data_IF_756013747492
#
_entry.id   IF_756013747492
#
_cell.length_a   1.000
_cell.length_b   1.000
_cell.length_c   1.000
_cell.angle_alpha   90.00
_cell.angle_beta   90.00
_cell.angle_gamma   90.00
#
_symmetry.space_group_name_H-M   'P 1'
#
loop_
_entity.id
_entity.type
_entity.pdbx_description
1 polymer ?
#
# COMPACT_ATOMS: atom_id res chain seq x y z
N UNK A 1 -12.93 5.34 8.26
CA UNK A 1 -11.96 4.29 7.35
C UNK A 1 -10.93 5.89 6.89
N UNK A 2 -10.21 6.10 7.22
CA UNK A 2 -8.70 7.08 6.81
C UNK A 2 -8.34 6.50 5.56
N UNK A 3 -9.16 7.16 4.04
CA UNK A 3 -7.87 7.75 3.18
C UNK A 3 -6.46 7.70 3.29
N UNK A 4 -5.78 6.80 2.49
CA UNK A 4 -4.16 6.80 2.77
C UNK A 4 -3.75 8.43 2.03
N UNK A 5 -2.80 8.73 2.93
CA UNK A 5 -2.25 9.87 1.92
C UNK A 5 -1.44 9.66 0.92
N UNK A 6 -1.13 10.50 -0.21
CA UNK A 6 -0.13 9.70 -1.39
C UNK A 6 1.51 9.29 -0.58
N UNK A 7 1.84 9.80 0.00
CA UNK A 7 2.80 9.60 0.40
C UNK A 7 3.22 8.26 1.26
N UNK A 8 1.83 7.58 1.73
CA UNK A 8 1.29 6.13 2.29
C UNK A 8 0.87 5.24 1.11
N UNK A 9 0.35 5.67 0.19
CA UNK A 9 0.00 4.79 -1.10
C UNK A 9 1.51 4.39 -1.86
N UNK A 10 2.55 5.86 -1.90
CA UNK A 10 3.25 5.45 -2.61
C UNK A 10 4.57 4.12 -2.06
N UNK A 11 4.26 4.09 -0.21
CA UNK A 11 5.25 3.23 0.50
C UNK A 11 4.06 2.01 0.01
N UNK A 12 3.11 2.39 0.43
CA UNK A 12 2.13 0.53 0.36
C UNK A 12 2.72 0.00 -1.15
N UNK A 13 2.68 0.66 -2.40
CA UNK A 13 3.28 0.56 -3.44
C UNK A 13 4.60 -0.39 -3.65
N UNK A 14 5.68 0.46 -3.18
CA UNK A 14 6.79 0.05 -2.63
C UNK A 14 7.06 -1.07 -2.17
N UNK A 15 6.17 -1.49 -1.26
CA UNK A 15 6.52 -2.85 -0.88
C UNK A 15 6.10 -4.50 -1.47
N UNK A 16 4.81 -3.71 -2.16
CA UNK A 16 3.98 -4.83 -2.85
C UNK A 16 4.97 -4.77 -4.22
N UNK A 17 5.04 -3.88 -4.56
CA UNK A 17 6.19 -4.16 -6.21
C UNK A 17 7.74 -4.74 -5.59
N UNK A 18 8.09 -4.25 -4.33
CA UNK A 18 9.75 -5.07 -3.97
C UNK A 18 9.30 -6.18 -3.76
N UNK A 19 8.17 -6.70 -3.16
CA UNK A 19 7.61 -8.33 -3.06
C UNK A 19 7.95 -8.96 -4.14
N UNK A 20 6.93 -8.42 -5.42
CA UNK A 20 6.63 -8.92 -6.57
C UNK A 20 7.51 -9.16 -7.59
N UNK A 21 8.86 -8.49 -7.23
CA UNK A 21 9.94 -9.00 -7.68
C UNK A 21 10.92 -9.75 -6.73
N UNK A 22 11.11 -9.82 -5.93
CA UNK A 22 12.00 -10.30 -5.02
C UNK A 22 11.76 -11.74 -4.63
N UNK A 23 10.14 -12.04 -4.11
CA UNK A 23 9.50 -12.87 -3.83
C UNK A 23 9.16 -12.76 -2.03
N UNK A 24 9.80 -11.51 -1.56
CA UNK A 24 9.58 -11.61 -0.08
C UNK A 24 9.58 -9.94 0.20
N UNK A 25 9.34 -9.19 1.15
CA UNK A 25 9.06 -7.78 1.89
C UNK A 25 10.34 -7.49 1.75
N UNK A 26 10.70 -5.91 1.61
CA UNK A 26 11.64 -5.11 1.84
C UNK A 26 11.89 -4.81 3.21
N UNK A 27 12.95 -5.12 4.10
CA UNK A 27 13.17 -4.28 5.63
C UNK A 27 13.22 -3.13 5.49
N UNK A 28 13.35 -2.67 6.62
CA UNK A 28 12.92 -0.72 6.60
C UNK A 28 14.00 -0.37 6.11
N UNK A 29 15.34 -0.72 6.29
CA UNK A 29 16.52 -0.27 5.57
C UNK A 29 16.35 0.00 4.59
N UNK A 30 16.04 -1.17 3.82
CA UNK A 30 15.92 -1.20 1.95
C UNK A 30 14.47 0.17 1.90
N UNK A 31 13.48 -0.33 2.42
CA UNK A 31 11.86 0.20 2.26
C UNK A 31 12.84 1.93 2.66
N UNK A 32 13.42 2.68 3.26
CA UNK A 32 13.93 3.91 3.23
C UNK A 32 14.64 4.47 1.91
N UNK A 33 15.67 3.26 1.32
CA UNK A 33 16.16 3.50 0.17
C UNK A 33 15.27 3.78 -0.84
N UNK A 34 14.24 3.13 -1.12
CA UNK A 34 13.14 2.61 -1.95
C UNK A 34 12.59 3.79 -1.97
N UNK A 35 11.90 4.73 -1.13
CA UNK A 35 11.35 5.77 -0.86
C UNK A 35 12.10 7.11 -0.86
N UNK A 36 13.21 7.07 -0.61
CA UNK A 36 14.13 8.16 -0.32
C UNK A 36 14.02 8.81 0.75
N UNK A 37 13.73 8.29 2.04
CA UNK A 37 13.62 8.41 3.15
C UNK A 37 15.13 8.82 3.79
N UNK A 38 15.30 10.07 4.99
CA UNK A 38 16.47 10.08 5.11
C UNK A 38 17.08 9.48 6.67
N UNK A 39 15.80 8.48 7.07
CA UNK A 39 16.48 7.41 7.97
C UNK A 39 15.55 6.01 7.61
N UNK A 40 15.70 5.04 8.31
CA UNK A 40 14.94 3.75 8.44
C UNK A 40 13.89 4.05 9.75
N UNK A 41 14.26 5.12 10.20
CA UNK A 41 13.15 5.42 11.09
C UNK A 41 11.66 5.92 10.35
N UNK A 42 12.21 6.93 9.99
CA UNK A 42 11.16 7.76 8.80
C UNK A 42 10.23 6.63 7.94
N UNK A 43 10.96 5.68 7.46
CA UNK A 43 10.48 4.88 6.92
C UNK A 43 9.54 3.39 7.76
N UNK A 44 9.83 3.47 9.00
CA UNK A 44 8.81 2.76 9.89
C UNK A 44 7.96 3.46 10.45
N UNK A 45 7.82 5.21 10.32
CA UNK A 45 6.34 5.59 11.12
C UNK A 45 5.22 5.56 9.98
N UNK A 46 5.59 5.80 8.23
CA UNK A 46 5.15 5.12 7.31
C UNK A 46 3.69 3.71 7.65
N UNK A 47 5.50 2.81 7.82
CA UNK A 47 5.12 1.62 8.09
C UNK A 47 3.95 1.13 9.20
N UNK A 48 4.22 2.10 10.38
CA UNK A 48 3.62 1.82 11.57
C UNK A 48 1.70 2.64 11.06
N UNK A 49 1.95 3.65 10.66
CA UNK A 49 0.18 3.94 9.86
C UNK A 49 -0.40 3.55 9.12
N UNK A 50 0.58 2.63 8.53
CA UNK A 50 -0.16 1.84 7.25
C UNK A 50 -0.93 0.66 8.39
N UNK A 51 0.02 -0.12 8.90
CA UNK A 51 -0.69 -0.74 10.37
C UNK A 51 -1.51 -0.65 11.03
N UNK A 52 -1.56 0.94 11.74
CA UNK A 52 -2.50 1.78 12.02
C UNK A 52 -4.64 1.52 11.29
N UNK A 53 -3.83 1.76 9.88
CA UNK A 53 -4.59 1.90 9.09
C UNK A 53 -5.56 0.38 8.41
N UNK A 54 -4.42 -1.03 8.71
CA UNK A 54 -5.13 -1.95 9.12
C UNK A 54 -4.08 -2.31 7.20
N UNK A 55 -3.25 -1.87 6.04
CA UNK A 55 -3.10 -2.44 4.84
C UNK A 55 -2.14 -3.11 5.24
N UNK A 56 -1.02 -3.27 6.39
CA UNK A 56 0.02 -4.22 6.77
C UNK A 56 -0.39 -4.79 7.87
N UNK A 57 0.47 -5.63 8.09
CA UNK A 57 0.72 -6.27 9.49
C UNK A 57 2.37 -6.19 9.60
N UNK A 58 2.74 -6.77 10.53
CA UNK A 58 4.33 -6.67 10.84
C UNK A 58 4.59 -7.95 12.14
N UNK A 59 5.16 -8.73 11.85
CA UNK A 59 5.60 -9.77 12.64
C UNK A 59 7.00 -9.29 13.48
N UNK A 60 7.02 -9.38 14.65
CA UNK A 60 7.92 -8.63 15.74
C UNK A 60 9.09 -9.59 15.50
N UNK A 61 10.11 -9.00 16.05
CA UNK A 61 11.68 -9.18 15.62
C UNK A 61 12.20 -9.90 14.01
N UNK A 62 11.57 -9.57 13.23
CA UNK A 62 11.69 -10.20 11.67
C UNK A 62 12.35 -9.15 11.19
N UNK A 63 13.33 -9.04 10.56
CA UNK A 63 13.64 -7.93 9.63
C UNK A 63 12.71 -8.09 8.29
N UNK A 64 12.16 -8.69 8.31
CA UNK A 64 11.48 -8.94 6.54
C UNK A 64 9.97 -9.31 7.36
N UNK A 65 9.87 -8.33 8.09
CA UNK A 65 8.45 -9.01 9.25
C UNK A 65 7.08 -8.54 8.31
N UNK A 66 7.37 -7.24 6.93
CA UNK A 66 6.28 -6.60 6.66
C UNK A 66 5.41 -7.86 5.83
N UNK A 67 3.92 -8.01 5.91
CA UNK A 67 3.01 -8.35 5.14
C UNK A 67 1.50 -7.59 4.50
N UNK A 68 1.55 -7.44 3.48
CA UNK A 68 0.56 -6.39 2.83
C UNK A 68 -0.78 -7.54 3.01
N UNK A 69 -1.80 -6.65 3.71
CA UNK A 69 -2.93 -7.22 4.49
C UNK A 69 -3.98 -7.07 2.91
N UNK A 70 -3.71 -5.71 2.89
CA UNK A 70 -5.03 -5.22 1.52
C UNK A 70 -4.27 -3.96 0.73
N UNK A 71 -4.59 -3.98 -0.20
CA UNK A 71 -4.35 -3.35 -1.55
C UNK A 71 -5.37 -2.69 -1.52
N UNK A 72 -4.88 -1.04 -2.33
CA UNK A 72 -6.00 -0.26 -2.30
C UNK A 72 -7.15 -0.59 -3.79
N UNK A 73 -6.65 -1.70 -4.46
CA UNK A 73 -7.39 -2.16 -5.13
C UNK A 73 -8.48 -3.33 -4.25
N UNK A 74 -8.20 -3.51 -3.26
CA UNK A 74 -8.94 -4.25 -2.39
C UNK A 74 -9.99 -3.37 -1.45
N UNK A 75 -9.77 -1.94 -1.90
CA UNK A 75 -10.90 -1.59 -1.41
C UNK A 75 -12.56 -1.59 -1.45
N UNK A 76 -13.58 -1.39 -0.65
CA UNK A 76 -14.85 -1.27 -0.65
C UNK A 76 -15.17 -0.67 -2.00
N UNK A 77 -16.66 -0.56 -2.59
CA UNK A 77 -17.02 -0.21 -3.36
C UNK A 77 -17.60 1.49 -3.03
N UNK A 78 -17.84 1.75 -2.14
CA UNK A 78 -17.93 3.04 -1.31
C UNK A 78 -16.72 3.71 -1.66
N UNK A 79 -15.57 3.08 -1.34
CA UNK A 79 -14.08 3.91 -0.96
C UNK A 79 -13.73 4.31 -2.90
N UNK A 80 -13.56 2.96 -3.81
CA UNK A 80 -13.57 3.33 -5.27
C UNK A 80 -14.58 4.04 -5.77
N UNK A 81 -15.92 4.66 -5.99
CA UNK A 81 -16.82 5.31 -5.85
C UNK A 81 -16.13 6.74 -5.58
N UNK A 82 -16.05 6.96 -4.32
CA UNK A 82 -15.29 8.46 -3.63
C UNK A 82 -13.99 8.54 -4.14
N UNK A 83 -12.79 7.59 -4.58
CA UNK A 83 -11.79 7.91 -5.24
C UNK A 83 -12.36 8.79 -6.89
N UNK A 84 -12.99 8.06 -7.69
CA UNK A 84 -13.59 8.14 -8.85
C UNK A 84 -14.01 9.91 -8.74
N UNK A 85 -15.06 9.47 -7.77
CA UNK A 85 -15.45 11.02 -7.62
C UNK A 85 -14.38 12.65 -7.22
N UNK A 86 -13.43 12.42 -6.12
CA UNK A 86 -12.51 13.20 -5.76
C UNK A 86 -11.84 13.49 -6.72
N UNK A 87 -11.91 12.31 -8.01
CA UNK A 87 -10.40 12.55 -9.23
C UNK A 87 -8.70 12.65 -8.29
N UNK A 88 -9.11 11.64 -7.68
CA UNK A 88 -7.65 10.93 -7.50
C UNK A 88 -6.77 9.98 -8.33
N UNK A 89 -5.06 10.58 -8.03
CA UNK A 89 -4.62 9.84 -9.45
C UNK A 89 -4.46 8.83 -10.04
N UNK A 90 -5.09 7.68 -9.07
CA UNK A 90 -4.94 6.33 -9.77
C UNK A 90 -6.38 5.74 -9.00
N UNK A 91 -7.56 6.34 -9.04
CA UNK A 91 -8.66 6.05 -8.92
C UNK A 91 -9.38 5.17 -10.11
N UNK A 92 -9.14 5.90 -11.41
CA UNK A 92 -9.68 4.77 -12.40
C UNK A 92 -9.07 3.40 -12.71
N UNK A 93 -7.60 3.58 -12.40
CA UNK A 93 -6.88 2.01 -12.38
C UNK A 93 -7.38 1.14 -11.41
N UNK A 94 -7.72 1.63 -10.07
CA UNK A 94 -7.92 0.95 -8.83
C UNK A 94 -9.19 0.18 -9.08
N UNK A 95 -10.72 1.18 -9.38
CA UNK A 95 -11.71 0.89 -10.34
C UNK A 95 -11.38 0.00 -11.42
N UNK A 96 -10.99 -0.36 -12.02
CA UNK A 96 -10.87 -0.85 -13.18
C UNK A 96 -10.27 -2.35 -12.73
N UNK A 97 -9.15 -2.44 -12.11
CA UNK A 97 -9.00 -3.51 -11.67
C UNK A 97 -9.52 -4.16 -10.23
N UNK A 98 -10.02 -3.75 -9.04
CA UNK A 98 -11.36 -4.20 -8.79
C UNK A 98 -12.31 -4.75 -9.51
N UNK A 99 -12.88 -3.87 -10.66
CA UNK A 99 -14.39 -4.46 -11.51
C UNK A 99 -13.57 -5.90 -12.10
N UNK A 100 -12.15 -5.87 -12.73
CA UNK A 100 -11.46 -6.93 -12.65
C UNK A 100 -11.75 -8.16 -11.72
N UNK A 101 -11.57 -8.05 -11.18
CA UNK A 101 -11.51 -9.19 -9.58
C UNK A 101 -12.28 -9.28 -9.50
N UNK A 102 -14.00 -8.40 -9.46
CA UNK A 102 -15.38 -9.10 -8.96
C UNK A 102 -15.89 -10.21 -10.71
N UNK A 103 -14.62 -10.24 -11.93
CA UNK A 103 -15.06 -10.44 -13.00
C UNK A 103 -15.92 -9.26 -14.10
N UNK A 104 -16.17 -8.54 -13.67
CA UNK A 104 -16.89 -7.21 -14.60
C UNK A 104 -15.51 -6.58 -15.67
N UNK A 105 -15.66 -6.74 -17.33
CA UNK A 105 -15.15 -6.36 -17.76
C UNK A 105 -15.29 -4.96 -18.54
N UNK A 106 -14.52 -3.96 -18.44
CA UNK A 106 -14.74 -2.59 -18.74
C UNK A 106 -13.85 -2.07 -19.31
#
# INVERSE_FOLDING_TARGET
MSELTPRQSEVLDAIVLYKDRTGFPPTLLELAGLIGCASPNAAAEHVKALKKKGYLSIAPGAARGITVVKTEVDADPVAIIKGLLSGGDKARVNAVEWLKKQGVTV
#
